data_IF_496346035615
#
_entry.id   IF_496346035615
#
_cell.length_a   1.000
_cell.length_b   1.000
_cell.length_c   1.000
_cell.angle_alpha   90.00
_cell.angle_beta   90.00
_cell.angle_gamma   90.00
#
_symmetry.space_group_name_H-M   'P 1'
#
loop_
_entity.id
_entity.type
_entity.pdbx_description
1 polymer ?
#
# COMPACT_ATOMS: atom_id res chain seq x y z
N UNK A 1 12.60 -7.11 4.87
CA UNK A 1 11.55 -7.74 4.97
C UNK A 1 10.66 -6.87 4.06
N UNK A 2 9.93 -7.73 3.18
CA UNK A 2 9.14 -6.54 2.05
C UNK A 2 7.98 -5.68 2.54
N UNK A 3 8.02 -4.44 2.18
CA UNK A 3 7.28 -3.55 2.54
C UNK A 3 6.43 -2.82 1.29
N UNK A 4 4.91 -2.58 1.81
CA UNK A 4 3.83 -2.94 0.33
C UNK A 4 3.32 -1.61 0.84
N UNK A 5 2.58 -1.12 -0.16
CA UNK A 5 1.67 -0.10 -0.83
C UNK A 5 0.64 -0.48 -1.35
N UNK A 6 -0.60 -0.52 -0.59
CA UNK A 6 -1.88 -0.85 -1.22
C UNK A 6 -2.70 0.21 -1.98
N UNK A 7 -2.82 0.02 -3.41
CA UNK A 7 -3.59 1.36 -4.33
C UNK A 7 -4.59 1.38 -3.66
N UNK A 8 -5.63 2.51 -3.85
CA UNK A 8 -6.43 3.22 -3.49
C UNK A 8 -7.69 2.77 -4.11
N UNK A 9 -7.68 1.39 -5.05
CA UNK A 9 -8.27 0.42 -5.54
C UNK A 9 -8.70 -0.61 -5.36
N UNK A 10 -7.20 -1.35 -4.41
CA UNK A 10 -6.89 -1.87 -3.90
C UNK A 10 -8.14 -3.05 -2.87
N UNK A 11 -8.46 -4.15 -3.33
CA UNK A 11 -9.52 -4.66 -1.85
C UNK A 11 -8.94 -4.61 -0.26
N UNK A 12 -9.96 -4.01 0.48
CA UNK A 12 -9.08 -3.56 1.46
C UNK A 12 -9.21 -5.20 2.18
N UNK A 13 -10.27 -5.67 1.74
CA UNK A 13 -10.40 -7.13 2.59
C UNK A 13 -9.30 -8.06 2.72
N UNK A 14 -8.57 -8.14 1.72
CA UNK A 14 -6.99 -8.48 1.52
C UNK A 14 -6.21 -8.15 2.50
N UNK A 15 -6.35 -6.50 2.59
CA UNK A 15 -5.34 -5.91 3.71
C UNK A 15 -5.81 -6.36 5.14
N UNK A 16 -6.73 -6.22 5.26
CA UNK A 16 -7.49 -6.97 6.07
C UNK A 16 -7.02 -8.16 7.04
N UNK A 17 -7.33 -9.57 5.68
CA UNK A 17 -7.12 -10.57 6.51
C UNK A 17 -5.64 -10.66 6.40
N UNK A 18 -4.62 -10.10 5.55
CA UNK A 18 -3.58 -10.17 5.74
C UNK A 18 -3.29 -9.60 6.93
N UNK A 19 -3.45 -8.46 7.71
CA UNK A 19 -2.89 -7.58 8.89
C UNK A 19 -3.54 -9.23 9.79
N UNK A 20 -4.87 -9.60 10.08
CA UNK A 20 -5.07 -10.46 11.04
C UNK A 20 -4.27 -11.62 11.06
N UNK A 21 -3.71 -12.38 9.90
CA UNK A 21 -2.53 -13.34 10.05
C UNK A 21 -1.27 -12.89 10.58
N UNK A 22 -1.21 -12.07 10.12
CA UNK A 22 0.57 -11.82 10.13
C UNK A 22 0.21 -10.21 10.67
N UNK A 23 0.04 -9.70 11.75
CA UNK A 23 0.13 -8.53 11.99
C UNK A 23 1.30 -7.67 12.34
N UNK A 24 2.62 -8.09 11.87
CA UNK A 24 4.14 -7.41 12.15
C UNK A 24 4.33 -6.89 10.51
N UNK A 25 3.62 -7.69 9.54
CA UNK A 25 4.10 -6.92 7.90
C UNK A 25 3.34 -5.65 7.92
N UNK A 26 4.64 -5.07 6.98
CA UNK A 26 4.91 -3.77 6.93
C UNK A 26 4.09 -3.46 5.34
N UNK A 27 2.60 -3.46 5.92
CA UNK A 27 1.69 -2.84 4.80
C UNK A 27 0.83 -1.59 4.93
N UNK A 28 0.98 -0.59 4.29
CA UNK A 28 0.30 0.68 3.91
C UNK A 28 -0.65 0.93 2.91
N UNK A 29 -2.14 1.58 3.21
CA UNK A 29 -2.54 2.02 1.90
C UNK A 29 -2.93 3.62 1.78
N UNK A 30 -2.54 3.65 0.25
CA UNK A 30 -2.51 5.16 -0.40
C UNK A 30 -3.53 6.08 0.63
N UNK A 31 -4.84 5.94 0.98
CA UNK A 31 -5.21 6.92 2.24
C UNK A 31 -4.20 6.63 3.09
N UNK A 32 -3.62 6.05 3.93
CA UNK A 32 -2.59 6.07 5.37
C UNK A 32 -1.42 6.95 5.35
N UNK A 33 -1.39 7.32 4.01
CA UNK A 33 -0.17 8.78 3.77
C UNK A 33 -0.13 9.36 2.74
N UNK A 34 -1.61 9.74 3.01
CA UNK A 34 -1.74 11.56 2.19
C UNK A 34 -2.21 10.94 1.13
N UNK A 35 -2.23 9.62 0.21
CA UNK A 35 -1.91 9.95 -1.44
C UNK A 35 -3.18 9.43 -1.74
N UNK A 36 -4.35 9.93 -1.58
CA UNK A 36 -5.74 9.02 -1.58
C UNK A 36 -6.20 10.51 -3.07
N UNK A 37 -6.59 9.65 -4.22
CA UNK A 37 -6.63 10.28 -5.14
C UNK A 37 -5.29 11.15 -6.29
N UNK A 38 -4.42 10.83 -5.50
CA UNK A 38 -3.02 11.03 -6.49
C UNK A 38 -3.12 10.52 -7.88
N UNK A 39 -2.23 11.12 -8.30
CA UNK A 39 -1.96 10.53 -9.86
C UNK A 39 -1.08 9.06 -9.61
N UNK A 40 -0.93 7.79 -10.98
CA UNK A 40 -0.10 7.12 -10.58
C UNK A 40 1.23 7.32 -10.69
N UNK A 41 1.81 8.14 -11.46
CA UNK A 41 3.16 8.42 -11.18
C UNK A 41 3.62 9.57 -10.09
N UNK A 42 3.12 10.13 -9.16
CA UNK A 42 2.79 10.64 -7.64
C UNK A 42 3.37 9.23 -6.78
N UNK A 43 2.22 8.19 -6.81
CA UNK A 43 1.91 7.35 -6.26
C UNK A 43 3.24 6.27 -6.47
N UNK A 44 3.78 6.24 -7.71
CA UNK A 44 4.64 5.54 -7.85
C UNK A 44 6.21 6.20 -6.98
N UNK A 45 6.50 7.28 -7.07
CA UNK A 45 7.67 8.23 -6.98
C UNK A 45 7.85 8.08 -5.52
N UNK A 46 6.32 8.06 -4.63
CA UNK A 46 6.41 7.71 -3.13
C UNK A 46 7.01 6.58 -2.82
N UNK A 47 6.24 5.38 -3.41
CA UNK A 47 6.22 4.02 -3.18
C UNK A 47 8.13 3.59 -3.47
N UNK A 48 8.53 4.22 -4.59
CA UNK A 48 10.29 3.84 -5.14
C UNK A 48 10.81 4.51 -3.83
N UNK A 49 10.78 6.05 -3.04
CA UNK A 49 11.37 6.49 -2.42
C UNK A 49 11.83 6.22 -1.04
N UNK A 50 10.05 5.18 -0.62
CA UNK A 50 9.46 4.48 0.63
C UNK A 50 10.59 3.28 0.55
N UNK A 51 10.99 2.71 -0.78
CA UNK A 51 11.26 1.20 -1.03
C UNK A 51 10.14 0.43 -0.77
N UNK A 52 8.96 0.91 -1.03
CA UNK A 52 7.86 -0.56 -0.80
C UNK A 52 7.51 -1.09 -2.63
N UNK A 53 6.93 -1.98 -2.45
CA UNK A 53 6.12 -2.61 -3.40
C UNK A 53 4.42 -2.67 -3.84
N UNK A 54 3.78 -1.65 -4.67
CA UNK A 54 2.87 -1.72 -4.99
C UNK A 54 1.97 -2.51 -5.51
N UNK A 55 0.75 -2.74 -4.29
CA UNK A 55 -0.08 -3.83 -4.52
C UNK A 55 -1.03 -3.10 -5.42
N UNK A 56 -1.21 -3.61 -6.54
CA UNK A 56 -2.47 -3.16 -7.38
C UNK A 56 -3.15 -4.10 -7.96
N UNK A 57 -4.76 -3.94 -8.50
CA UNK A 57 -5.79 -5.01 -9.08
C UNK A 57 -5.46 -5.72 -10.38
#
# INVERSE_FOLDING_TARGET
>A
MARFLADENFNNQIVRGVLRQSPDIDIVRVQDVDLSGADDPTVLAWAAQEGRMVLTR
#
